data_IF_109370517001
#
_entry.id   IF_109370517001
#
_cell.length_a   1.000
_cell.length_b   1.000
_cell.length_c   1.000
_cell.angle_alpha   90.00
_cell.angle_beta   90.00
_cell.angle_gamma   90.00
#
_symmetry.space_group_name_H-M   'P 1'
#
loop_
_entity.id
_entity.type
_entity.pdbx_description
1 polymer ?
#
# COMPACT_ATOMS: atom_id res chain seq x y z
N UNK A 1 -31.33 -8.77 16.25
CA UNK A 1 -31.16 -8.49 15.69
C UNK A 1 -30.75 -8.59 15.39
N UNK A 2 -30.18 -8.34 15.36
CA UNK A 2 -29.56 -8.23 15.17
C UNK A 2 -29.02 -7.97 14.59
N UNK A 3 -28.87 -7.80 14.94
CA UNK A 3 -28.71 -7.89 14.60
C UNK A 3 -27.77 -7.60 13.84
N UNK A 4 -27.14 -7.56 13.97
CA UNK A 4 -26.71 -7.39 13.64
C UNK A 4 -26.16 -7.08 13.67
N UNK A 5 -26.21 -7.15 13.44
CA UNK A 5 -25.52 -6.27 13.46
C UNK A 5 -24.59 -6.84 13.26
N UNK A 6 -24.84 -6.75 13.27
CA UNK A 6 -24.03 -6.71 13.36
C UNK A 6 -23.52 -6.83 12.75
N UNK A 7 -23.43 -7.08 12.70
CA UNK A 7 -22.37 -7.06 12.49
C UNK A 7 -22.12 -7.16 12.41
N UNK A 8 -22.16 -7.39 11.82
CA UNK A 8 -21.16 -7.23 11.89
C UNK A 8 -20.34 -7.53 12.35
N UNK A 9 -20.19 -7.41 12.43
CA UNK A 9 -19.45 -8.11 12.62
C UNK A 9 -18.91 -8.16 13.03
N UNK A 10 -18.94 -8.49 12.72
CA UNK A 10 -18.45 -8.82 13.20
C UNK A 10 -18.44 -9.31 14.15
N UNK A 11 -17.84 -9.26 13.49
CA UNK A 11 -17.98 -10.22 13.90
C UNK A 11 -17.34 -10.73 14.91
N UNK A 12 -16.98 -10.61 14.79
CA UNK A 12 -15.86 -10.72 14.30
C UNK A 12 -15.38 -11.99 14.94
N UNK A 13 -14.43 -12.45 14.78
CA UNK A 13 -14.47 -13.71 14.74
C UNK A 13 -13.03 -13.56 15.30
N UNK A 14 -13.87 -14.27 16.43
CA UNK A 14 -12.63 -14.85 17.34
C UNK A 14 -11.54 -15.11 16.83
N UNK A 15 -10.18 -15.44 17.49
CA UNK A 15 -9.42 -16.15 17.06
C UNK A 15 -8.48 -15.67 15.88
N UNK A 16 -9.36 -14.87 15.08
CA UNK A 16 -8.21 -14.59 14.24
C UNK A 16 -8.38 -12.91 14.20
N UNK A 17 -6.85 -12.41 14.49
CA UNK A 17 -6.99 -10.93 14.54
C UNK A 17 -7.16 -10.07 13.36
N UNK A 18 -7.90 -9.39 13.61
CA UNK A 18 -8.54 -8.81 12.46
C UNK A 18 -7.22 -7.72 11.77
N UNK A 19 -7.26 -7.43 10.43
CA UNK A 19 -6.14 -7.66 10.03
C UNK A 19 -6.14 -5.69 10.43
N UNK A 20 -7.12 -5.18 10.40
CA UNK A 20 -7.37 -3.96 11.31
C UNK A 20 -7.63 -3.55 12.59
N UNK A 21 -6.51 -4.27 12.99
CA UNK A 21 -6.68 -3.79 14.75
C UNK A 21 -6.63 -2.09 14.77
N UNK A 22 -5.76 -1.52 14.46
CA UNK A 22 -6.10 0.00 14.41
C UNK A 22 -7.73 0.59 14.28
N UNK A 23 -7.87 1.91 14.15
CA UNK A 23 -8.72 2.57 13.55
C UNK A 23 -8.33 3.21 12.10
N UNK A 24 -9.65 2.56 11.51
CA UNK A 24 -9.57 2.78 10.13
C UNK A 24 -10.52 4.27 9.36
N UNK A 25 -10.75 4.34 8.42
CA UNK A 25 -11.35 5.21 7.69
C UNK A 25 -11.20 4.48 6.19
N UNK A 26 -12.42 4.68 5.80
CA UNK A 26 -12.67 4.35 4.24
C UNK A 26 -12.76 5.70 3.16
N UNK A 27 -11.51 5.82 2.16
CA UNK A 27 -11.39 6.51 1.65
C UNK A 27 -11.14 6.81 0.34
N UNK A 28 -11.62 7.28 -0.43
CA UNK A 28 -12.13 7.03 -1.99
C UNK A 28 -10.91 7.90 -2.19
N UNK A 29 -10.19 7.26 -3.51
CA UNK A 29 -9.15 8.12 -4.50
C UNK A 29 -9.23 7.84 -5.99
N UNK A 30 -9.15 8.94 -7.08
CA UNK A 30 -8.79 8.42 -7.99
C UNK A 30 -7.86 8.26 -8.68
N UNK A 31 -7.80 6.80 -9.53
CA UNK A 31 -6.43 6.66 -10.02
C UNK A 31 -6.23 6.85 -11.39
N UNK A 32 -5.65 7.29 -12.14
CA UNK A 32 -5.63 6.71 -13.44
C UNK A 32 -5.38 5.49 -13.56
N UNK A 33 -6.10 4.95 -15.00
CA UNK A 33 -5.86 3.14 -15.59
C UNK A 33 -4.20 2.94 -15.34
N UNK A 34 -3.52 3.66 -16.10
CA UNK A 34 -1.85 3.10 -15.89
C UNK A 34 -1.33 2.79 -14.36
N UNK A 35 -2.30 2.94 -13.41
CA UNK A 35 -1.91 3.05 -12.02
C UNK A 35 -2.47 1.69 -11.72
N UNK A 36 -3.59 1.51 -11.87
CA UNK A 36 -4.70 0.35 -12.21
C UNK A 36 -3.52 -1.02 -12.63
N UNK A 37 -3.22 -0.75 -13.88
CA UNK A 37 -3.05 -1.74 -14.43
C UNK A 37 -1.64 -2.02 -13.89
N UNK A 38 -0.52 -0.81 -13.07
CA UNK A 38 0.04 -1.39 -12.60
C UNK A 38 -0.08 -2.46 -11.21
N UNK A 39 -1.23 -1.43 -10.51
CA UNK A 39 -1.30 -2.83 -9.05
C UNK A 39 -1.42 -4.22 -9.75
N UNK A 40 -2.23 -4.04 -10.37
CA UNK A 40 -2.99 -5.54 -10.89
C UNK A 40 -1.69 -6.00 -11.77
N UNK A 41 -1.08 -5.77 -12.49
CA UNK A 41 0.20 -6.56 -12.75
C UNK A 41 0.93 -7.09 -11.59
N UNK A 42 1.89 -5.90 -10.90
CA UNK A 42 2.29 -6.25 -9.09
C UNK A 42 1.36 -7.84 -9.05
N UNK A 43 -0.02 -7.58 -8.33
CA UNK A 43 -0.41 -8.45 -7.80
C UNK A 43 -0.78 -9.71 -8.59
N UNK A 44 -0.16 -9.89 -9.98
CA UNK A 44 -0.73 -10.90 -10.91
C UNK A 44 1.15 -11.41 -10.93
N UNK A 45 2.13 -10.94 -10.20
CA UNK A 45 3.25 -11.17 -10.56
C UNK A 45 3.71 -12.08 -9.09
N UNK A 46 3.21 -11.56 -8.26
CA UNK A 46 2.95 -11.70 -6.90
C UNK A 46 2.17 -13.31 -6.44
N UNK A 47 1.44 -13.14 -7.26
CA UNK A 47 0.69 -14.44 -7.05
C UNK A 47 1.55 -15.48 -8.08
N UNK A 48 2.02 -15.20 -8.95
CA UNK A 48 2.63 -16.34 -9.79
C UNK A 48 3.36 -16.15 -9.34
N UNK A 49 4.67 -15.73 -8.10
CA UNK A 49 5.97 -15.73 -7.95
C UNK A 49 6.16 -16.88 -6.58
N UNK A 50 4.72 -16.13 -5.66
CA UNK A 50 5.37 -17.00 -4.66
C UNK A 50 3.52 -17.48 -3.72
N UNK A 51 2.50 -17.53 -4.82
CA UNK A 51 1.37 -17.76 -4.53
C UNK A 51 0.35 -16.80 -3.77
N UNK A 52 0.75 -15.64 -3.25
CA UNK A 52 -0.07 -14.79 -2.48
C UNK A 52 -1.07 -14.17 -2.78
N UNK A 53 -2.22 -14.02 -2.30
CA UNK A 53 -3.18 -13.66 -3.17
C UNK A 53 -2.97 -12.15 -2.63
N UNK A 54 -2.88 -10.79 -2.86
CA UNK A 54 -2.59 -9.37 -2.69
C UNK A 54 -3.46 -8.96 -3.31
N UNK A 55 -3.96 -7.71 -2.40
CA UNK A 55 -5.36 -6.58 -3.21
C UNK A 55 -4.37 -5.72 -3.23
N UNK A 56 -5.46 -4.78 -4.46
CA UNK A 56 -4.75 -3.25 -4.83
C UNK A 56 -4.78 -2.61 -3.36
N UNK A 57 -5.41 -2.81 -2.63
CA UNK A 57 -6.08 -2.15 -1.14
C UNK A 57 -4.53 -2.49 -0.63
N UNK A 58 -4.13 -3.81 -0.24
CA UNK A 58 -3.26 -4.20 0.03
C UNK A 58 -1.98 -3.57 0.17
N UNK A 59 -1.64 -3.43 -1.38
CA UNK A 59 -0.91 -3.16 -2.11
C UNK A 59 -0.24 -1.77 -1.57
N UNK A 60 -1.28 -1.08 -1.76
CA UNK A 60 -1.35 0.40 -1.68
C UNK A 60 -0.75 0.72 -0.03
N UNK A 61 -1.70 -0.15 0.74
CA UNK A 61 -1.41 0.25 2.34
C UNK A 61 0.20 0.04 2.33
N UNK A 62 0.94 -0.93 1.73
CA UNK A 62 1.82 -1.33 2.04
C UNK A 62 3.15 -0.73 1.38
N UNK A 63 2.87 0.01 0.38
CA UNK A 63 3.38 1.34 -0.28
C UNK A 63 3.75 2.53 0.48
N UNK A 64 2.33 2.71 1.21
CA UNK A 64 2.37 4.05 2.36
C UNK A 64 2.98 3.55 3.61
N UNK A 65 2.57 2.64 4.12
CA UNK A 65 3.78 2.01 5.32
C UNK A 65 5.40 2.52 5.09
N UNK A 66 5.52 1.61 3.80
CA UNK A 66 6.75 1.67 3.05
C UNK A 66 7.48 2.94 3.45
N UNK A 67 6.81 4.19 2.68
CA UNK A 67 7.10 5.47 2.51
C UNK A 67 7.23 6.16 4.04
N UNK A 68 6.19 5.80 4.85
CA UNK A 68 6.17 6.80 6.20
C UNK A 68 7.14 5.77 6.76
N UNK A 69 7.18 4.62 7.11
CA UNK A 69 8.74 4.23 7.84
C UNK A 69 10.11 4.77 6.93
N UNK A 70 10.19 4.72 5.68
CA UNK A 70 11.21 5.35 5.20
C UNK A 70 12.26 7.05 6.00
N UNK A 71 10.52 7.54 6.47
CA UNK A 71 11.21 8.71 6.94
C UNK A 71 11.80 9.73 5.79
N UNK A 72 11.23 9.72 5.53
CA UNK A 72 11.68 10.68 3.60
C UNK A 72 10.70 11.92 4.10
N UNK A 73 11.71 12.90 3.92
CA UNK A 73 11.34 14.14 4.12
C UNK A 73 10.56 14.55 2.52
N UNK A 74 9.40 14.81 2.68
CA UNK A 74 8.60 15.24 2.07
C UNK A 74 7.74 16.60 1.85
N UNK A 75 8.68 17.15 3.19
CA UNK A 75 7.36 18.69 3.22
C UNK A 75 7.68 19.89 2.47
N UNK A 76 8.49 20.06 1.55
CA UNK A 76 9.21 20.96 0.78
C UNK A 76 8.35 20.32 -0.82
N UNK A 77 7.73 19.49 -1.01
CA UNK A 77 6.95 19.29 -1.99
C UNK A 77 5.82 20.28 -2.23
N UNK A 78 5.88 21.16 -3.30
CA UNK A 78 4.66 21.76 -3.93
C UNK A 78 3.51 20.93 -4.52
N UNK A 79 4.09 19.80 -5.01
CA UNK A 79 2.92 20.05 -6.09
C UNK A 79 2.96 18.04 -6.44
N UNK A 80 2.19 17.34 -6.58
CA UNK A 80 1.94 16.02 -6.78
C UNK A 80 3.21 15.70 -7.45
N UNK A 81 3.83 16.02 -8.92
CA UNK A 81 5.02 16.18 -9.05
C UNK A 81 5.92 16.17 -8.29
N UNK A 82 6.12 16.65 -8.06
CA UNK A 82 7.19 16.98 -6.71
C UNK A 82 7.62 15.59 -5.72
N UNK A 83 6.21 15.69 -5.00
CA UNK A 83 6.25 14.43 -3.94
C UNK A 83 6.70 13.34 -4.81
N UNK A 84 6.17 12.60 -6.25
CA UNK A 84 6.73 11.48 -7.02
C UNK A 84 8.09 11.48 -7.18
N UNK A 85 8.80 13.02 -7.49
CA UNK A 85 10.11 13.44 -7.73
C UNK A 85 11.25 12.31 -6.72
N UNK A 86 10.68 13.31 -5.31
CA UNK A 86 11.09 13.38 -3.82
C UNK A 86 11.56 11.47 -3.90
N UNK A 87 10.10 10.78 -3.64
CA UNK A 87 10.60 9.46 -3.42
C UNK A 87 11.40 8.70 -4.38
N UNK A 88 11.00 9.15 -5.79
CA UNK A 88 11.68 7.85 -6.81
C UNK A 88 13.26 8.21 -6.20
N UNK A 89 13.44 9.71 -6.35
CA UNK A 89 14.80 9.76 -6.03
C UNK A 89 15.53 8.95 -5.00
N UNK A 90 14.91 8.86 -3.79
CA UNK A 90 15.18 8.23 -2.74
C UNK A 90 15.41 6.58 -2.94
N UNK A 91 14.41 6.13 -4.12
CA UNK A 91 14.17 4.77 -4.37
C UNK A 91 15.82 4.87 -4.90
N UNK A 92 15.55 5.09 -6.39
CA UNK A 92 16.58 5.02 -6.92
C UNK A 92 17.85 5.43 -6.28
N UNK A 93 17.94 6.02 -5.68
CA UNK A 93 19.23 6.01 -4.80
C UNK A 93 19.77 4.33 -3.90
N UNK A 94 18.81 4.34 -3.77
CA UNK A 94 18.65 3.08 -2.84
C UNK A 94 19.01 2.02 -3.71
N UNK A 95 18.77 2.12 -4.69
CA UNK A 95 18.79 1.19 -5.89
C UNK A 95 19.98 1.34 -6.97
N UNK A 96 20.53 1.97 -6.41
CA UNK A 96 21.79 2.29 -6.98
C UNK A 96 23.52 1.93 -6.03
N UNK A 97 22.84 2.05 -5.09
CA UNK A 97 23.42 0.88 -4.14
C UNK A 97 23.65 -0.33 -4.28
N UNK A 98 22.74 -0.83 -4.58
CA UNK A 98 22.43 -2.03 -4.59
C UNK A 98 23.08 -2.47 -5.92
N UNK A 99 23.32 -1.86 -6.94
CA UNK A 99 23.75 -1.86 -8.29
C UNK A 99 25.24 -2.25 -8.20
N UNK A 100 25.67 -0.92 -7.65
CA UNK A 100 26.88 -1.10 -7.44
C UNK A 100 27.39 -1.71 -6.68
N UNK A 101 26.84 -2.70 -5.58
CA UNK A 101 27.70 -3.81 -5.60
C UNK A 101 27.95 -4.86 -6.32
N UNK A 102 26.84 -4.99 -7.04
CA UNK A 102 26.84 -5.87 -7.51
C UNK A 102 27.91 -5.88 -9.01
#
# INVERSE_FOLDING_TARGET
>A
MARQEAPPQGQRRPGRPPVHEEAWTKVTVVLFNRQIVFLDRLAANIRAHSGAAISRAQLIRALLDAVADADVDLTSSMSEADLKATILARLGHHNTEGVEEG
#
